data_IF_660782946694
#
_entry.id   IF_660782946694
#
_cell.length_a   1.000
_cell.length_b   1.000
_cell.length_c   1.000
_cell.angle_alpha   90.00
_cell.angle_beta   90.00
_cell.angle_gamma   90.00
#
_symmetry.space_group_name_H-M   'P 1'
#
loop_
_entity.id
_entity.type
_entity.pdbx_description
1 polymer ?
#
# COMPACT_ATOMS: atom_id res chain seq x y z
N UNK A 1 -35.22 85.83 6.32
CA UNK A 1 -33.97 85.89 6.08
C UNK A 1 -32.85 85.46 7.27
N UNK A 2 -32.49 84.11 6.35
CA UNK A 2 -31.00 83.75 6.55
C UNK A 2 -30.96 82.24 6.32
N UNK A 3 -30.23 81.87 5.28
CA UNK A 3 -30.11 80.74 4.79
C UNK A 3 -29.45 79.63 5.52
N UNK A 4 -30.19 78.55 5.20
CA UNK A 4 -30.14 76.99 5.33
C UNK A 4 -28.91 76.91 4.64
N UNK A 5 -27.49 76.57 5.34
CA UNK A 5 -26.43 76.39 4.46
C UNK A 5 -26.47 74.65 4.60
N UNK A 6 -27.36 73.82 3.39
CA UNK A 6 -26.97 72.91 2.67
C UNK A 6 -25.15 72.20 3.50
N UNK A 7 -24.90 71.23 4.04
CA UNK A 7 -23.96 70.50 4.39
C UNK A 7 -23.66 69.23 4.13
N UNK A 8 -23.65 69.57 2.91
CA UNK A 8 -23.18 67.75 1.73
C UNK A 8 -21.82 66.90 2.59
N UNK A 9 -22.50 66.13 3.16
CA UNK A 9 -21.60 65.19 3.98
C UNK A 9 -21.41 64.02 3.21
N UNK A 10 -20.45 64.60 2.46
CA UNK A 10 -20.03 63.22 1.04
C UNK A 10 -19.75 61.91 2.14
N UNK A 11 -20.87 60.80 2.13
CA UNK A 11 -20.31 59.59 2.99
C UNK A 11 -19.80 59.43 1.83
N UNK A 12 -18.27 58.96 1.50
CA UNK A 12 -17.71 57.96 0.65
C UNK A 12 -17.86 56.38 1.30
N UNK A 13 -18.61 56.23 0.47
CA UNK A 13 -18.69 54.41 1.08
C UNK A 13 -17.57 53.40 0.53
N UNK A 14 -16.60 53.47 1.30
CA UNK A 14 -15.72 52.74 1.22
C UNK A 14 -16.47 51.07 0.64
N UNK A 15 -16.57 50.09 -0.39
CA UNK A 15 -16.82 49.13 -0.12
C UNK A 15 -15.61 48.44 -0.32
N UNK A 16 -14.90 48.08 0.67
CA UNK A 16 -14.06 47.13 0.95
C UNK A 16 -14.91 45.95 0.17
N UNK A 17 -14.00 45.72 -1.65
CA UNK A 17 -14.45 44.62 -2.28
C UNK A 17 -13.73 43.12 -1.54
N UNK A 18 -14.00 42.50 -0.67
CA UNK A 18 -13.84 41.13 -0.22
C UNK A 18 -13.39 40.16 -1.06
N UNK A 19 -12.50 40.47 -2.18
CA UNK A 19 -12.22 39.00 -3.15
C UNK A 19 -12.71 38.04 -2.01
N UNK A 20 -13.62 36.77 -2.58
CA UNK A 20 -13.08 35.48 -1.71
C UNK A 20 -11.66 34.72 -1.95
N UNK A 21 -10.66 35.10 -1.05
CA UNK A 21 -9.24 34.55 -1.59
C UNK A 21 -9.82 32.57 -1.15
N UNK A 22 -9.91 32.49 -3.09
CA UNK A 22 -10.10 30.90 -3.21
C UNK A 22 -8.69 30.70 -2.98
N UNK A 23 -8.14 29.93 -1.67
CA UNK A 23 -7.52 28.90 -1.14
C UNK A 23 -7.73 28.25 -2.37
N UNK A 24 -6.32 27.81 -3.03
CA UNK A 24 -5.77 26.88 -3.90
C UNK A 24 -5.77 26.00 -2.74
N UNK A 25 -6.50 25.13 -2.63
CA UNK A 25 -6.94 23.67 -2.22
C UNK A 25 -5.72 23.51 -2.85
N UNK A 26 -4.31 22.57 -2.43
CA UNK A 26 -3.52 21.28 -2.81
C UNK A 26 -4.83 20.40 -2.75
N UNK A 27 -4.75 20.17 -4.13
CA UNK A 27 -5.53 19.00 -5.07
C UNK A 27 -4.76 17.92 -4.04
N UNK A 28 -5.70 17.53 -2.93
CA UNK A 28 -5.22 15.81 -2.43
C UNK A 28 -4.95 14.71 -3.27
N UNK A 29 -3.70 14.55 -3.67
CA UNK A 29 -3.43 13.23 -4.36
C UNK A 29 -4.10 11.89 -3.48
N UNK A 30 -4.67 11.45 -5.02
CA UNK A 30 -5.61 10.73 -4.86
C UNK A 30 -5.70 9.76 -5.61
N UNK A 31 -6.42 8.43 -5.31
CA UNK A 31 -6.57 7.35 -6.56
C UNK A 31 -8.04 7.64 -7.04
N UNK A 32 -8.90 8.85 -7.02
CA UNK A 32 -10.02 8.57 -6.97
C UNK A 32 -10.70 8.01 -8.09
N UNK A 33 -9.95 8.51 -9.56
CA UNK A 33 -10.26 7.82 -11.09
C UNK A 33 -10.12 6.59 -11.40
N UNK A 34 -9.21 6.09 -10.55
CA UNK A 34 -8.75 4.51 -10.47
C UNK A 34 -10.06 3.86 -9.73
N UNK A 35 -10.26 4.35 -8.74
CA UNK A 35 -11.22 3.82 -8.02
C UNK A 35 -12.20 4.13 -8.55
N UNK A 36 -12.90 5.02 -8.88
CA UNK A 36 -14.19 5.32 -9.52
C UNK A 36 -15.16 4.99 -8.31
N UNK A 37 -16.35 4.41 -9.01
CA UNK A 37 -17.39 3.73 -7.59
C UNK A 37 -16.95 2.90 -6.96
N UNK A 38 -15.92 2.06 -7.18
CA UNK A 38 -15.21 0.82 -6.16
C UNK A 38 -15.92 0.96 -4.89
N UNK A 39 -16.30 -0.21 -4.54
CA UNK A 39 -16.78 -0.54 -2.83
C UNK A 39 -16.14 -1.29 -2.90
N UNK A 40 -15.04 -2.58 -3.48
CA UNK A 40 -14.52 -3.56 -2.74
C UNK A 40 -13.55 -3.52 -4.12
N UNK A 41 -11.78 -3.65 -3.95
CA UNK A 41 -10.91 -3.67 -5.10
C UNK A 41 -10.13 -4.89 -4.36
N UNK A 42 -9.80 -5.92 -5.68
CA UNK A 42 -8.88 -6.93 -5.45
C UNK A 42 -8.41 -6.84 -6.07
N UNK A 43 -6.97 -7.23 -5.36
CA UNK A 43 -5.44 -7.33 -5.78
C UNK A 43 -5.05 -8.22 -5.80
N UNK A 44 -3.76 -9.15 -6.79
CA UNK A 44 -2.87 -10.18 -6.04
C UNK A 44 -1.46 -9.59 -6.64
N UNK A 45 -0.69 -9.25 -5.32
CA UNK A 45 0.34 -9.12 -5.74
C UNK A 45 1.36 -9.98 -6.17
N UNK A 46 1.79 -9.90 -6.72
CA UNK A 46 3.08 -10.86 -6.95
C UNK A 46 4.58 -10.37 -6.71
N UNK A 47 5.38 -10.72 -5.57
CA UNK A 47 6.49 -10.50 -5.45
C UNK A 47 7.44 -11.28 -5.12
N UNK A 48 8.64 -10.55 -6.62
CA UNK A 48 9.93 -11.40 -7.22
C UNK A 48 10.82 -10.48 -6.76
N UNK A 49 11.36 -10.16 -5.67
CA UNK A 49 12.33 -9.49 -5.16
C UNK A 49 13.75 -10.49 -4.64
N UNK A 50 15.09 -10.43 -5.00
CA UNK A 50 16.21 -10.40 -4.81
C UNK A 50 16.94 -9.82 -3.89
N UNK A 51 16.51 -8.66 -3.62
CA UNK A 51 16.94 -7.72 -2.39
C UNK A 51 16.33 -7.62 -1.23
N UNK A 52 16.95 -7.69 -0.16
CA UNK A 52 15.76 -7.60 0.92
C UNK A 52 15.44 -6.47 1.05
N UNK A 53 16.16 -4.83 1.17
CA UNK A 53 15.76 -4.04 1.83
C UNK A 53 14.85 -3.71 0.56
N UNK A 54 15.02 -3.98 -0.38
CA UNK A 54 13.81 -3.47 -1.47
C UNK A 54 12.63 -3.98 -1.33
N UNK A 55 12.71 -5.52 -1.24
CA UNK A 55 11.71 -6.36 -0.51
C UNK A 55 11.05 -5.66 1.33
N UNK A 56 11.39 -5.37 1.93
CA UNK A 56 11.05 -4.41 3.22
C UNK A 56 10.26 -3.40 2.40
N UNK A 57 10.68 -2.84 1.65
CA UNK A 57 10.32 -1.23 0.99
C UNK A 57 8.80 -1.38 0.24
N UNK A 58 8.84 -2.56 -0.33
CA UNK A 58 8.01 -2.87 -1.44
C UNK A 58 6.76 -3.53 -0.11
N UNK A 59 6.78 -4.06 0.70
CA UNK A 59 5.84 -4.32 1.42
C UNK A 59 5.05 -3.41 2.51
N UNK A 60 6.19 -2.18 3.09
CA UNK A 60 5.41 -1.49 3.60
C UNK A 60 5.12 -0.82 2.22
N UNK A 61 5.23 -1.00 1.04
CA UNK A 61 4.14 -0.20 0.21
C UNK A 61 2.94 -1.03 0.12
N UNK A 62 2.91 -2.12 0.22
CA UNK A 62 1.71 -3.01 -0.18
C UNK A 62 0.74 -2.60 1.50
N UNK A 63 1.50 -2.05 1.97
CA UNK A 63 0.61 -1.71 3.63
C UNK A 63 -0.17 -0.65 3.40
N UNK A 64 0.66 0.39 2.90
CA UNK A 64 0.74 1.78 2.33
C UNK A 64 -0.83 1.67 1.30
N UNK A 65 -1.08 1.22 0.65
CA UNK A 65 -1.77 0.81 -0.67
C UNK A 65 -3.20 0.20 0.37
N UNK A 66 -3.32 -0.48 1.46
CA UNK A 66 -4.52 -0.66 1.47
C UNK A 66 -5.00 0.01 2.64
N UNK A 67 -4.18 0.94 3.09
CA UNK A 67 -4.51 2.18 3.90
C UNK A 67 -5.00 2.89 3.41
N UNK A 68 -4.62 3.79 1.83
CA UNK A 68 -5.21 4.02 0.83
C UNK A 68 -6.23 3.82 0.66
N UNK A 69 -6.52 2.82 0.37
CA UNK A 69 -7.91 2.11 -0.78
C UNK A 69 -9.14 2.61 0.65
N UNK A 70 -8.59 2.18 2.18
CA UNK A 70 -9.60 2.68 3.39
C UNK A 70 -9.92 3.97 3.68
N UNK A 71 -8.96 5.10 3.83
CA UNK A 71 -8.75 6.27 3.37
C UNK A 71 -10.02 6.83 2.28
N UNK A 72 -10.03 6.10 0.94
CA UNK A 72 -10.48 6.44 0.16
C UNK A 72 -12.23 5.79 -0.17
N UNK A 73 -12.09 5.38 1.18
CA UNK A 73 -13.72 4.51 1.27
C UNK A 73 -14.15 2.80 0.57
N UNK A 74 -12.89 2.38 0.01
CA UNK A 74 -13.11 1.55 -0.77
C UNK A 74 -12.38 0.13 0.22
N UNK A 75 -13.38 -1.20 -0.09
CA UNK A 75 -12.75 -1.89 1.48
C UNK A 75 -11.34 -2.92 0.37
N UNK A 76 -10.63 -2.94 0.64
CA UNK A 76 -9.27 -3.99 -0.08
C UNK A 76 -9.25 -5.55 0.14
N UNK A 77 -9.06 -6.00 -0.84
CA UNK A 77 -8.94 -7.59 -1.08
C UNK A 77 -8.24 -7.89 -1.70
N UNK A 78 -7.01 -7.65 -0.58
CA UNK A 78 -5.57 -7.90 -1.28
C UNK A 78 -5.01 -9.83 -1.19
N UNK A 79 -4.04 -9.95 -1.59
CA UNK A 79 -3.17 -11.25 -1.92
C UNK A 79 -1.83 -10.74 -2.16
N UNK A 80 -1.24 -11.07 -0.96
CA UNK A 80 0.55 -11.52 -1.96
C UNK A 80 1.05 -12.91 -2.11
N UNK A 81 1.82 -13.13 -3.44
CA UNK A 81 2.28 -14.18 -3.54
C UNK A 81 3.31 -13.82 -3.74
N UNK A 82 4.12 -14.61 -2.95
CA UNK A 82 5.90 -14.50 -2.77
C UNK A 82 6.37 -15.92 -3.43
N UNK A 83 7.45 -15.56 -4.35
CA UNK A 83 8.09 -16.37 -5.41
C UNK A 83 9.31 -15.97 -4.95
N UNK A 84 10.01 -17.24 -6.06
CA UNK A 84 11.02 -16.99 -6.51
C UNK A 84 12.38 -16.56 -5.72
N UNK A 85 13.45 -15.22 -5.62
CA UNK A 85 14.14 -15.11 -4.71
C UNK A 85 13.80 -14.49 -3.63
N UNK A 86 12.71 -13.91 -3.29
CA UNK A 86 12.15 -13.25 -2.21
C UNK A 86 12.24 -14.32 -1.10
N UNK A 87 11.75 -15.85 -1.76
CA UNK A 87 12.01 -16.77 0.08
C UNK A 87 12.70 -16.82 0.69
N UNK A 88 13.62 -17.07 0.65
CA UNK A 88 14.91 -16.91 1.64
C UNK A 88 14.82 -15.87 2.91
N UNK A 89 14.13 -14.98 2.77
CA UNK A 89 14.13 -13.41 3.58
C UNK A 89 12.73 -14.27 4.17
N UNK A 90 11.48 -14.89 4.18
CA UNK A 90 10.72 -15.12 4.64
C UNK A 90 10.72 -15.98 5.53
N UNK A 91 11.26 -16.66 6.40
CA UNK A 91 11.96 -17.69 7.18
C UNK A 91 12.37 -17.11 8.21
N UNK A 92 11.86 -17.63 9.92
CA UNK A 92 12.48 -17.63 11.03
C UNK A 92 14.12 -18.37 10.90
N UNK A 93 14.58 -19.16 9.80
CA UNK A 93 15.43 -19.62 10.03
C UNK A 93 16.63 -19.30 8.99
N UNK A 94 16.78 -18.26 8.33
CA UNK A 94 17.98 -18.04 7.29
C UNK A 94 19.00 -18.44 7.53
N UNK A 95 19.93 -18.42 6.49
CA UNK A 95 21.50 -19.17 6.60
C UNK A 95 22.12 -17.79 7.18
N UNK A 96 22.95 -18.50 7.71
CA UNK A 96 23.99 -17.37 8.65
C UNK A 96 24.41 -16.49 7.72
N UNK A 97 24.56 -16.36 6.60
CA UNK A 97 25.30 -15.35 6.08
C UNK A 97 24.09 -14.37 5.87
N UNK A 98 22.63 -14.66 5.28
CA UNK A 98 21.66 -14.00 5.09
C UNK A 98 21.14 -12.79 6.50
N UNK A 99 21.35 -13.83 7.38
CA UNK A 99 21.29 -13.30 8.84
C UNK A 99 21.93 -12.32 9.46
N UNK A 100 23.54 -12.55 9.06
CA UNK A 100 24.55 -11.63 9.48
C UNK A 100 24.87 -10.30 8.65
N UNK A 101 24.34 -10.46 7.36
CA UNK A 101 24.16 -9.00 5.87
C UNK A 101 22.85 -8.27 6.54
N UNK A 102 21.53 -9.23 6.44
CA UNK A 102 20.32 -8.52 6.51
C UNK A 102 19.28 -8.27 7.67
N UNK A 103 20.13 -8.31 8.54
CA UNK A 103 19.39 -8.13 10.07
C UNK A 103 18.09 -7.56 9.94
N UNK A 104 18.60 -5.98 9.88
CA UNK A 104 17.63 -5.11 10.00
C UNK A 104 16.59 -5.27 9.14
N UNK A 105 16.92 -5.29 7.70
CA UNK A 105 15.87 -5.95 6.75
C UNK A 105 14.65 -7.12 7.20
N UNK A 106 15.55 -7.99 7.78
CA UNK A 106 14.40 -9.43 7.61
C UNK A 106 13.72 -8.83 8.85
N UNK A 107 14.10 -8.09 10.04
CA UNK A 107 13.29 -7.60 11.00
C UNK A 107 11.68 -6.82 10.63
N UNK A 108 12.29 -6.09 9.74
CA UNK A 108 11.44 -5.07 9.34
C UNK A 108 10.46 -5.96 8.19
N UNK A 109 10.95 -6.86 7.31
CA UNK A 109 10.22 -7.56 6.58
C UNK A 109 9.42 -8.97 7.43
N UNK A 110 9.65 -9.46 8.64
CA UNK A 110 9.04 -10.30 9.80
C UNK A 110 7.97 -9.24 10.36
N UNK A 111 8.37 -8.26 10.63
CA UNK A 111 7.26 -6.98 11.07
C UNK A 111 6.25 -6.47 10.04
N UNK A 112 6.54 -6.65 8.83
CA UNK A 112 5.42 -6.10 7.72
C UNK A 112 4.59 -7.28 7.13
N UNK A 113 4.79 -8.22 7.32
CA UNK A 113 4.08 -10.04 6.93
C UNK A 113 2.92 -9.97 8.18
N UNK A 114 3.62 -9.41 9.32
CA UNK A 114 2.53 -9.88 10.63
C UNK A 114 1.60 -8.69 10.75
N UNK A 115 1.83 -7.65 10.21
CA UNK A 115 1.00 -6.15 10.27
C UNK A 115 0.16 -6.55 9.36
N UNK A 116 0.66 -7.21 7.94
CA UNK A 116 -0.24 -7.57 6.68
C UNK A 116 -1.74 -8.69 6.81
N UNK A 117 -1.33 -9.51 7.64
CA UNK A 117 -2.02 -10.31 8.46
C UNK A 117 -2.85 -9.99 9.07
N UNK A 118 -2.41 -9.05 10.21
CA UNK A 118 -3.59 -8.34 10.85
C UNK A 118 -4.80 -7.04 10.25
N UNK A 119 -4.05 -6.82 8.87
CA UNK A 119 -4.89 -5.99 8.56
C UNK A 119 -5.58 -7.11 6.92
N UNK A 120 -5.42 -8.31 7.44
CA UNK A 120 -6.43 -9.65 6.95
C UNK A 120 -6.49 -9.78 5.60
N UNK A 121 -4.59 -8.98 4.85
CA UNK A 121 -3.88 -9.53 3.56
C UNK A 121 -3.95 -10.28 3.78
N UNK A 122 -4.16 -12.05 2.92
CA UNK A 122 -3.79 -12.90 2.32
C UNK A 122 -2.35 -13.10 2.05
N UNK A 123 -1.47 -14.09 2.15
CA UNK A 123 -0.16 -13.92 2.01
C UNK A 123 0.31 -15.55 1.54
N UNK A 124 0.60 -15.61 0.59
CA UNK A 124 1.18 -17.02 0.00
C UNK A 124 2.66 -17.00 -0.31
N UNK A 125 3.28 -18.78 0.11
CA UNK A 125 4.43 -18.39 -0.38
C UNK A 125 4.65 -19.78 -1.00
N UNK A 126 5.34 -19.55 -2.20
CA UNK A 126 5.43 -21.24 -3.08
C UNK A 126 6.34 -21.97 -2.45
N UNK A 127 6.17 -23.30 -2.68
CA UNK A 127 6.77 -24.46 -2.22
C UNK A 127 7.40 -24.45 -3.21
N UNK A 128 7.31 -25.00 -4.22
CA UNK A 128 8.13 -24.27 -5.46
C UNK A 128 9.57 -23.96 -5.35
N UNK A 129 9.38 -22.73 -4.76
CA UNK A 129 10.59 -21.43 -5.05
C UNK A 129 11.48 -22.03 -3.40
N UNK A 130 10.07 -22.39 -1.99
CA UNK A 130 11.12 -22.80 -0.52
C UNK A 130 11.86 -23.95 -1.10
N UNK A 131 11.46 -25.10 -2.19
CA UNK A 131 12.66 -26.05 -2.36
C UNK A 131 13.75 -25.82 -2.91
N UNK A 132 13.07 -24.62 -4.15
CA UNK A 132 14.48 -24.27 -5.40
C UNK A 132 15.52 -23.80 -4.42
N UNK A 133 15.46 -22.85 -3.18
CA UNK A 133 16.10 -21.92 -2.75
C UNK A 133 16.31 -22.71 -1.23
N UNK A 134 16.34 -23.46 -0.89
CA UNK A 134 16.60 -24.57 0.24
C UNK A 134 16.13 -24.54 1.60
N UNK A 135 15.00 -23.58 1.47
CA UNK A 135 13.97 -23.18 2.98
C UNK A 135 13.52 -24.04 3.18
N UNK A 136 13.50 -24.56 4.79
CA UNK A 136 12.24 -25.45 5.29
C UNK A 136 10.86 -24.88 5.29
N UNK A 137 9.98 -25.31 4.76
CA UNK A 137 8.19 -24.88 4.86
C UNK A 137 7.84 -24.72 6.54
N UNK A 138 8.43 -25.51 6.97
CA UNK A 138 8.15 -25.79 8.81
C UNK A 138 8.69 -23.75 9.36
N UNK A 139 9.82 -23.60 8.87
CA UNK A 139 10.42 -22.16 9.59
C UNK A 139 9.86 -21.00 8.43
N UNK A 140 9.34 -21.12 7.46
CA UNK A 140 8.56 -20.45 6.75
C UNK A 140 8.02 -19.39 8.20
N UNK A 141 7.52 -17.82 7.93
CA UNK A 141 6.67 -16.85 8.53
C UNK A 141 5.34 -17.56 9.06
N UNK A 142 5.00 -17.43 10.63
CA UNK A 142 4.08 -17.71 10.53
C UNK A 142 2.76 -17.13 9.59
N UNK A 143 2.64 -15.67 9.72
CA UNK A 143 1.99 -15.23 8.90
C UNK A 143 1.39 -15.48 7.55
N UNK A 144 2.47 -16.22 6.98
CA UNK A 144 2.43 -16.98 5.60
C UNK A 144 1.53 -18.60 5.24
N UNK A 145 1.32 -18.48 4.37
CA UNK A 145 0.55 -19.60 3.88
C UNK A 145 1.71 -20.26 3.01
N UNK A 146 1.80 -21.75 2.92
CA UNK A 146 2.67 -22.66 1.83
C UNK A 146 1.99 -22.88 0.95
N UNK A 147 1.81 -22.34 -0.11
CA UNK A 147 1.07 -23.20 -1.32
C UNK A 147 1.76 -23.93 -2.12
N UNK A 148 1.54 -24.95 -3.09
CA UNK A 148 2.35 -26.11 -3.90
C UNK A 148 2.86 -25.28 -5.07
N UNK A 149 1.77 -24.24 -5.74
CA UNK A 149 2.96 -23.45 -7.07
C UNK A 149 2.02 -22.30 -6.78
N UNK A 150 2.78 -21.09 -6.56
CA UNK A 150 2.47 -19.51 -6.77
C UNK A 150 1.94 -19.25 -7.93
N UNK A 151 2.39 -19.39 -9.22
CA UNK A 151 1.79 -19.70 -10.24
C UNK A 151 0.27 -19.90 -10.61
N UNK A 152 -0.21 -20.90 -9.63
CA UNK A 152 -1.50 -21.63 -9.34
C UNK A 152 -2.06 -20.66 -8.50
N UNK A 153 -1.83 -20.31 -7.76
CA UNK A 153 -2.27 -19.33 -6.78
C UNK A 153 -2.91 -17.92 -7.93
N UNK A 154 -1.67 -17.49 -8.06
CA UNK A 154 -1.87 -16.30 -9.50
C UNK A 154 -3.01 -16.28 -10.19
N UNK A 155 -2.80 -17.85 -11.18
CA UNK A 155 -4.21 -17.98 -11.96
C UNK A 155 -5.37 -18.16 -11.72
N UNK A 156 -5.23 -19.08 -10.66
CA UNK A 156 -6.61 -18.73 -9.55
C UNK A 156 -7.44 -17.81 -8.86
N UNK A 157 -6.29 -16.45 -8.26
CA UNK A 157 -7.06 -15.14 -8.29
C UNK A 157 -7.23 -14.43 -9.20
N UNK A 158 -6.82 -14.27 -10.33
CA UNK A 158 -7.26 -13.93 -11.34
C UNK A 158 -7.93 -14.42 -11.73
N UNK A 159 -8.70 -15.29 -12.27
CA UNK A 159 -9.93 -15.83 -12.60
C UNK A 159 -11.10 -15.48 -11.22
N UNK A 160 -10.68 -15.64 -10.63
CA UNK A 160 -11.52 -14.37 -9.41
C UNK A 160 -11.80 -13.39 -9.18
N UNK A 161 -11.37 -12.47 -10.46
CA UNK A 161 -11.21 -11.00 -10.46
C UNK A 161 -10.50 -10.66 -10.13
N UNK A 162 -9.29 -10.95 -9.02
CA UNK A 162 -7.72 -9.79 -8.71
C UNK A 162 -7.36 -9.54 -10.24
N UNK A 163 -6.85 -8.02 -9.78
CA UNK A 163 -6.01 -7.30 -10.64
C UNK A 163 -4.69 -8.25 -10.28
N UNK A 164 -3.59 -8.38 -11.31
CA UNK A 164 -2.58 -8.86 -11.07
C UNK A 164 -1.13 -7.23 -11.16
N UNK A 165 -0.82 -7.40 -9.69
CA UNK A 165 0.36 -6.26 -9.57
C UNK A 165 1.71 -6.48 -9.56
N UNK A 166 2.28 -6.94 -10.90
CA UNK A 166 3.69 -7.51 -10.13
C UNK A 166 5.13 -6.41 -9.68
N UNK A 167 5.52 -6.86 -8.65
CA UNK A 167 6.71 -5.95 -7.99
C UNK A 167 7.87 -7.11 -7.89
N UNK A 168 8.81 -6.23 -8.84
CA UNK A 168 10.12 -7.45 -9.23
C UNK A 168 11.11 -6.04 -8.22
#
# INVERSE_FOLDING_TARGET
MQSLRLLFVVITLLTAILSPVTAIRAEDINDAHALADLKTAKGVFLVDIADPEKLAFYLEVIKGTHAGMVRQHVTPDLVVVFIGPSVPYLTTAPNDEIAMEHEHALERIAGTVADLDRLGVRQEICAVATKVFNVDNKTVLPALNVVGDGFISLIGYQAQGYALVPVY
#
